data_IF_792512820083
#
_entry.id   IF_792512820083
#
_cell.length_a   1.000
_cell.length_b   1.000
_cell.length_c   1.000
_cell.angle_alpha   90.00
_cell.angle_beta   90.00
_cell.angle_gamma   90.00
#
_symmetry.space_group_name_H-M   'P 1'
#
loop_
_entity.id
_entity.type
_entity.pdbx_description
1 polymer ?
#
# COMPACT_ATOMS: atom_id res chain seq x y z
N UNK A 1 17.30 2.47 9.59
CA UNK A 1 17.11 3.03 7.90
C UNK A 1 16.39 2.31 7.65
N UNK A 2 15.56 3.04 6.67
CA UNK A 2 14.18 2.62 6.06
C UNK A 2 14.90 2.35 4.77
N UNK A 3 13.95 1.28 4.31
CA UNK A 3 14.11 0.22 2.81
C UNK A 3 13.28 0.66 2.20
N UNK A 4 13.71 0.18 0.51
CA UNK A 4 12.27 0.89 -0.21
C UNK A 4 11.42 -0.40 -0.01
N UNK A 5 11.62 -1.49 0.31
CA UNK A 5 11.07 -2.94 0.35
C UNK A 5 9.90 -2.73 1.64
N UNK A 6 10.54 -1.66 2.72
CA UNK A 6 9.38 -1.30 4.28
C UNK A 6 8.73 -0.10 3.43
N UNK A 7 9.29 0.70 3.03
CA UNK A 7 8.41 2.05 2.23
C UNK A 7 6.72 1.62 1.41
N UNK A 8 7.66 0.27 0.61
CA UNK A 8 6.43 -0.46 -0.21
C UNK A 8 5.16 -0.96 0.32
N UNK A 9 5.55 -1.39 1.58
CA UNK A 9 4.97 -2.29 2.81
C UNK A 9 3.72 -1.46 3.24
N UNK A 10 5.26 -0.12 3.91
CA UNK A 10 4.08 0.80 4.13
C UNK A 10 2.74 1.21 3.85
N UNK A 11 2.98 1.77 2.37
CA UNK A 11 2.36 2.50 1.27
C UNK A 11 1.08 1.22 1.07
N UNK A 12 1.63 -0.15 0.68
CA UNK A 12 0.20 -0.78 1.02
C UNK A 12 -0.52 -1.03 1.53
N UNK A 13 0.04 -1.12 3.37
CA UNK A 13 -0.96 -0.87 4.46
C UNK A 13 -0.96 0.23 4.31
N UNK A 14 -1.30 1.53 4.50
CA UNK A 14 -1.85 2.79 4.13
C UNK A 14 -3.10 2.65 3.29
N UNK A 15 -2.96 1.97 2.36
CA UNK A 15 -4.17 2.16 1.22
C UNK A 15 -5.08 1.01 1.80
N UNK A 16 -4.75 -0.05 2.32
CA UNK A 16 -6.10 -0.76 3.31
C UNK A 16 -6.62 -0.78 4.24
N UNK A 17 -6.04 0.98 5.11
CA UNK A 17 -6.82 1.48 5.92
C UNK A 17 -8.35 1.32 6.10
N UNK A 18 -8.85 1.60 5.40
CA UNK A 18 -10.77 1.28 5.10
C UNK A 18 -11.14 0.21 4.73
N UNK A 19 -9.97 -0.86 4.56
CA UNK A 19 -10.70 -2.19 4.28
C UNK A 19 -9.52 -2.71 3.43
N UNK A 20 -10.36 -4.45 3.16
CA UNK A 20 -9.21 -5.17 3.03
C UNK A 20 -9.32 -5.15 1.33
N UNK A 21 -8.08 -4.99 0.59
CA UNK A 21 -7.89 -5.03 -0.98
C UNK A 21 -7.41 -6.28 -1.49
N UNK A 22 -7.36 -6.02 -3.11
CA UNK A 22 -6.73 -7.14 -3.91
C UNK A 22 -5.29 -6.96 -4.10
N UNK A 23 -4.70 -7.50 -4.36
CA UNK A 23 -3.07 -7.24 -4.75
C UNK A 23 -2.80 -6.59 -6.32
N UNK A 24 -4.13 -6.78 -7.18
CA UNK A 24 -4.10 -6.09 -8.32
C UNK A 24 -4.28 -4.22 -8.12
N UNK A 25 -5.37 -4.49 -7.17
CA UNK A 25 -6.09 -2.74 -7.05
C UNK A 25 -4.61 -2.02 -6.37
N UNK A 26 -3.71 -2.96 -5.62
CA UNK A 26 -2.29 -2.40 -5.51
C UNK A 26 -1.07 -2.45 -5.84
N UNK A 27 -1.58 -2.65 -7.05
CA UNK A 27 -0.17 -2.08 -8.07
C UNK A 27 0.04 -0.98 -8.36
N UNK A 28 -1.03 -0.22 -8.43
CA UNK A 28 -1.07 1.56 -8.43
C UNK A 28 -0.13 2.00 -7.57
N UNK A 29 -0.46 1.18 -6.17
CA UNK A 29 0.67 2.03 -4.73
C UNK A 29 2.05 1.34 -5.16
N UNK A 30 2.45 0.08 -5.42
CA UNK A 30 3.77 -0.20 -6.09
C UNK A 30 3.49 -1.29 -6.45
N UNK A 31 4.45 -1.82 -7.88
CA UNK A 31 4.16 -2.66 -8.38
C UNK A 31 4.30 -4.26 -7.94
N UNK A 32 5.63 -4.17 -6.92
CA UNK A 32 5.66 -5.13 -6.19
C UNK A 32 4.23 -5.76 -5.30
N UNK A 33 3.44 -5.01 -4.74
CA UNK A 33 2.61 -5.39 -3.97
C UNK A 33 2.42 -6.82 -3.99
N UNK A 34 1.78 -7.53 -5.11
CA UNK A 34 1.59 -9.07 -4.52
C UNK A 34 2.79 -9.74 -4.40
N UNK A 35 3.99 -9.45 -4.64
CA UNK A 35 5.37 -10.08 -3.83
C UNK A 35 5.00 -9.71 -2.39
N UNK A 36 4.87 -8.26 -1.94
CA UNK A 36 4.55 -8.39 -0.55
C UNK A 36 3.44 -8.41 0.10
N UNK A 37 2.14 -8.64 -0.12
CA UNK A 37 1.22 -9.45 0.31
C UNK A 37 1.67 -11.02 0.39
N UNK A 38 2.53 -11.54 -0.27
CA UNK A 38 2.26 -13.05 -0.60
C UNK A 38 3.65 -13.13 0.42
N UNK A 39 4.60 -12.44 0.39
CA UNK A 39 5.84 -13.06 1.28
C UNK A 39 5.20 -12.63 2.78
N UNK A 40 4.53 -11.94 3.28
CA UNK A 40 4.29 -10.83 4.39
C UNK A 40 5.46 -11.32 5.62
N UNK A 41 6.65 -10.64 5.11
CA UNK A 41 8.15 -10.87 5.68
C UNK A 41 7.39 -9.86 7.04
N UNK A 42 6.68 -9.39 7.51
CA UNK A 42 6.66 -8.07 8.59
C UNK A 42 5.15 -8.69 9.41
N UNK A 43 4.52 -9.34 8.84
CA UNK A 43 2.80 -10.03 9.73
C UNK A 43 2.17 -9.02 9.21
N UNK A 44 2.11 -8.36 8.67
CA UNK A 44 1.12 -6.81 8.82
C UNK A 44 0.28 -7.11 7.95
N UNK A 45 0.32 -8.30 7.06
CA UNK A 45 -0.96 -8.44 6.15
C UNK A 45 -1.62 -9.99 6.27
N UNK A 46 -3.01 -10.23 6.39
CA UNK A 46 -3.96 -11.36 6.43
C UNK A 46 -4.81 -11.46 5.34
N UNK A 47 -4.79 -12.59 5.05
CA UNK A 47 -5.47 -13.12 3.55
C UNK A 47 -7.11 -13.76 4.11
N UNK A 48 -8.09 -12.96 3.97
CA UNK A 48 -9.11 -13.21 4.40
C UNK A 48 -10.39 -14.01 3.90
N UNK A 49 -9.55 -13.62 2.45
CA UNK A 49 -10.14 -14.98 1.36
C UNK A 49 -9.30 -14.64 0.01
N UNK A 50 -9.88 -15.59 -0.99
CA UNK A 50 -9.45 -16.18 -2.42
C UNK A 50 -8.58 -14.30 -2.85
N UNK A 51 -7.84 -14.17 -2.83
CA UNK A 51 -7.21 -13.28 -3.19
C UNK A 51 -7.30 -11.60 -2.71
N UNK A 52 -7.99 -11.95 -1.45
CA UNK A 52 -8.36 -10.40 -1.06
C UNK A 52 -7.34 -10.39 0.65
N UNK A 53 -6.75 -9.22 1.02
CA UNK A 53 -5.90 -9.25 2.19
C UNK A 53 -6.41 -7.59 2.44
N UNK A 54 -6.32 -7.90 4.21
CA UNK A 54 -6.75 -6.97 4.91
C UNK A 54 -5.50 -6.93 6.08
N UNK A 55 -5.14 -5.82 7.13
CA UNK A 55 -4.56 -5.69 8.02
C UNK A 55 -4.54 -6.49 8.92
N UNK A 56 -3.56 -6.97 9.63
CA UNK A 56 -3.60 -7.30 11.04
C UNK A 56 -3.17 -6.26 11.60
N UNK A 57 -3.07 -6.14 13.17
CA UNK A 57 -2.80 -5.78 14.38
C UNK A 57 -1.60 -4.97 14.32
N UNK A 58 -0.55 -5.84 13.72
CA UNK A 58 0.64 -5.28 13.90
C UNK A 58 0.90 -4.35 12.14
N UNK A 59 -0.07 -5.11 11.36
CA UNK A 59 -0.08 -3.63 10.43
C UNK A 59 -0.74 -2.60 10.63
N UNK A 60 -1.48 -2.58 11.15
CA UNK A 60 -2.50 -1.08 11.43
C UNK A 60 -1.33 -0.41 12.58
N UNK A 61 -0.65 -0.92 13.63
CA UNK A 61 0.41 -0.69 14.67
C UNK A 61 1.80 -0.23 13.78
N UNK A 62 1.59 -0.58 12.49
CA UNK A 62 3.13 -0.48 11.87
C UNK A 62 2.76 1.50 11.25
N UNK A 63 1.40 1.68 10.93
CA UNK A 63 1.10 2.76 10.36
C UNK A 63 1.20 4.09 11.59
N UNK A 64 0.84 3.61 12.73
CA UNK A 64 1.00 4.53 14.20
C UNK A 64 2.62 5.02 14.07
N UNK A 65 3.29 4.20 13.87
CA UNK A 65 4.98 4.07 13.87
C UNK A 65 5.66 4.84 12.89
N UNK A 66 5.00 4.52 11.47
CA UNK A 66 5.79 5.24 10.49
C UNK A 66 4.37 5.94 9.72
N UNK A 67 3.88 6.89 10.28
CA UNK A 67 2.83 7.59 9.77
C UNK A 67 2.99 7.93 8.26
N UNK A 68 2.00 7.60 6.87
CA UNK A 68 2.51 8.00 5.62
C UNK A 68 1.90 8.73 5.06
N UNK A 69 2.52 9.84 5.01
CA UNK A 69 2.17 11.30 4.39
C UNK A 69 0.39 10.65 3.57
N UNK A 70 -0.67 11.08 3.42
CA UNK A 70 -2.08 11.04 3.00
C UNK A 70 -1.84 11.72 1.51
N UNK A 71 -1.38 10.82 0.56
CA UNK A 71 -1.37 11.08 -0.45
C UNK A 71 -2.71 12.18 -1.57
N UNK A 72 -2.87 13.04 -1.02
CA UNK A 72 -3.58 13.82 -1.21
C UNK A 72 -3.41 14.10 -2.77
N UNK A 73 -4.89 14.29 -3.77
CA UNK A 73 -4.42 14.24 -5.22
C UNK A 73 -3.90 14.73 -5.88
N UNK A 74 -2.77 14.93 -5.97
CA UNK A 74 -1.67 15.81 -6.73
C UNK A 74 -0.94 15.28 -7.44
N UNK A 75 -0.69 14.05 -7.88
CA UNK A 75 0.05 13.58 -9.17
C UNK A 75 -0.34 13.38 -10.40
N UNK A 76 -1.58 13.74 -10.69
CA UNK A 76 -1.92 13.61 -12.11
C UNK A 76 -2.42 14.87 -13.04
N UNK A 77 -1.56 15.83 -12.31
CA UNK A 77 -1.71 17.02 -13.31
C UNK A 77 -0.61 18.09 -13.87
N UNK A 78 0.18 16.76 -14.71
CA UNK A 78 1.33 17.56 -15.01
C UNK A 78 1.63 17.04 -16.66
N UNK A 79 0.41 16.27 -17.03
CA UNK A 79 0.55 15.88 -18.83
C UNK A 79 -0.95 16.43 -19.69
N UNK A 80 -1.21 17.75 -19.44
CA UNK A 80 -2.31 17.97 -20.16
C UNK A 80 -2.85 19.54 -20.00
N UNK A 81 -2.10 19.77 -20.70
CA UNK A 81 -2.17 21.07 -21.36
C UNK A 81 -1.94 21.45 -22.95
N UNK A 82 -3.35 21.72 -23.28
CA UNK A 82 -3.45 22.17 -24.53
C UNK A 82 -2.68 22.98 -25.24
N UNK A 83 -1.28 22.49 -26.08
CA UNK A 83 -1.04 23.76 -26.88
C UNK A 83 -1.86 24.28 -28.02
N UNK A 84 -1.89 25.81 -27.46
CA UNK A 84 -2.61 26.72 -28.60
C UNK A 84 -1.58 27.44 -28.98
#
# INVERSE_FOLDING_TARGET
IMTAYRQSALACAAAMVDGPRRPRDLKAVTPIAPKILQHNVYGWFARVDRGLYDLTDAGRASLVRWPQASHDESRHAILNAPAT
#
